data_IF_047586269557
#
_entry.id   IF_047586269557
#
_cell.length_a   1.000
_cell.length_b   1.000
_cell.length_c   1.000
_cell.angle_alpha   90.00
_cell.angle_beta   90.00
_cell.angle_gamma   90.00
#
_symmetry.space_group_name_H-M   'P 1'
#
loop_
_entity.id
_entity.type
_entity.pdbx_description
1 polymer ?
#
# COMPACT_ATOMS: atom_id res chain seq x y z
N UNK A 1 -2.33 0.92 3.90
CA UNK A 1 -1.83 0.02 4.82
C UNK A 1 -0.80 0.70 5.33
N UNK A 2 -0.65 0.60 6.44
CA UNK A 2 0.92 0.63 7.48
C UNK A 2 1.88 -0.37 6.90
N UNK A 3 2.96 0.19 7.10
CA UNK A 3 4.28 -0.81 6.67
C UNK A 3 4.75 -1.07 7.94
N UNK A 4 5.07 -2.75 7.98
CA UNK A 4 5.71 -3.15 9.05
C UNK A 4 6.85 -2.22 9.93
N UNK A 5 7.19 -1.80 10.84
CA UNK A 5 8.38 -0.91 11.60
C UNK A 5 9.28 -1.36 10.80
N UNK A 6 9.86 -2.71 10.71
CA UNK A 6 10.75 -3.10 10.23
C UNK A 6 11.16 -2.58 8.60
N UNK A 7 10.10 -2.52 8.26
CA UNK A 7 9.94 -2.83 6.48
C UNK A 7 10.02 -0.63 6.49
N UNK A 8 9.79 -0.55 7.42
CA UNK A 8 9.62 1.52 7.68
C UNK A 8 10.92 1.87 7.11
N UNK A 9 12.15 1.65 7.32
CA UNK A 9 13.67 1.63 7.38
C UNK A 9 13.71 1.65 5.59
N UNK A 10 13.49 0.56 5.01
CA UNK A 10 14.11 -0.20 4.10
C UNK A 10 13.21 0.85 2.99
N UNK A 11 11.90 1.75 3.34
CA UNK A 11 11.75 2.88 2.31
C UNK A 11 11.93 4.12 3.10
N UNK A 12 12.98 4.40 3.72
CA UNK A 12 13.32 5.64 3.36
C UNK A 12 14.04 6.64 2.43
N UNK A 13 13.52 7.85 2.22
CA UNK A 13 14.18 8.83 1.54
C UNK A 13 15.25 9.95 1.92
N UNK A 14 15.89 9.88 1.07
CA UNK A 14 16.78 11.44 1.52
C UNK A 14 16.35 12.50 0.36
N UNK A 15 16.07 13.92 1.55
CA UNK A 15 16.05 15.06 0.87
C UNK A 15 17.19 16.32 1.29
N UNK A 16 16.48 17.02 1.07
CA UNK A 16 17.70 18.14 1.04
C UNK A 16 17.56 18.58 2.73
N UNK A 17 16.55 18.46 3.00
CA UNK A 17 16.07 18.53 4.51
C UNK A 17 16.48 17.46 5.18
N UNK A 18 17.05 16.31 5.07
CA UNK A 18 16.98 15.05 5.92
C UNK A 18 16.09 13.70 5.36
N UNK A 19 16.37 12.88 6.14
CA UNK A 19 16.02 11.22 5.84
C UNK A 19 14.83 10.97 6.53
N UNK A 20 13.59 10.66 5.48
CA UNK A 20 12.47 10.38 5.83
C UNK A 20 11.88 9.08 5.27
N UNK A 21 11.29 7.99 6.29
CA UNK A 21 10.79 6.90 6.26
C UNK A 21 9.30 7.11 6.00
N UNK A 22 8.52 6.35 4.99
CA UNK A 22 6.88 6.26 4.79
C UNK A 22 6.49 5.31 6.10
N UNK A 23 5.43 5.81 6.43
CA UNK A 23 4.68 5.57 7.57
C UNK A 23 3.40 4.59 7.07
N UNK A 24 3.38 4.74 5.86
CA UNK A 24 2.04 4.24 5.56
C UNK A 24 2.99 3.69 3.55
N UNK A 25 2.51 3.28 2.89
CA UNK A 25 2.48 2.18 1.86
C UNK A 25 2.86 3.23 0.66
N UNK A 26 3.52 4.09 0.04
CA UNK A 26 3.81 4.88 -1.08
C UNK A 26 3.16 4.14 -2.18
N UNK A 27 3.34 5.17 -3.45
CA UNK A 27 2.61 4.69 -4.38
C UNK A 27 3.92 4.95 -5.21
N UNK A 28 4.27 3.73 -6.11
CA UNK A 28 5.33 3.59 -6.56
C UNK A 28 5.97 2.18 -6.14
N UNK A 29 5.80 1.63 -5.32
CA UNK A 29 6.32 0.41 -4.98
C UNK A 29 6.01 -0.50 -5.36
N UNK A 30 6.42 -1.69 -5.71
CA UNK A 30 6.30 -2.80 -6.93
C UNK A 30 5.53 -3.54 -6.45
N UNK A 31 5.05 -3.54 -4.86
CA UNK A 31 3.57 -4.40 -4.29
C UNK A 31 2.69 -4.17 -3.86
N UNK A 32 2.32 -2.45 -4.24
CA UNK A 32 1.77 -1.25 -3.96
C UNK A 32 0.23 -2.07 -4.75
N UNK A 33 0.27 -2.16 -6.14
CA UNK A 33 -0.84 -2.48 -6.67
C UNK A 33 -1.37 -4.13 -6.42
N UNK A 34 -0.70 -4.80 -6.00
CA UNK A 34 -1.31 -6.05 -5.15
C UNK A 34 -2.30 -6.15 -4.34
N UNK A 35 -1.71 -5.40 -3.53
CA UNK A 35 -2.01 -5.13 -2.06
C UNK A 35 -3.10 -4.19 -1.72
N UNK A 36 -3.33 -3.20 -3.14
CA UNK A 36 -4.47 -1.97 -3.72
C UNK A 36 -5.67 -2.44 -3.69
N UNK A 37 -5.13 -3.37 -4.59
CA UNK A 37 -5.87 -4.80 -5.01
C UNK A 37 -7.07 -5.77 -4.73
N UNK A 38 -6.15 -6.21 -3.75
CA UNK A 38 -6.36 -6.83 -2.88
C UNK A 38 -8.03 -6.27 -1.46
N UNK A 39 -7.04 -5.00 -1.25
CA UNK A 39 -8.02 -4.33 -0.73
C UNK A 39 -9.41 -3.79 -1.39
N UNK A 40 -9.61 -3.51 -2.74
CA UNK A 40 -10.26 -3.14 -3.39
C UNK A 40 -11.02 -4.31 -3.80
N UNK A 41 -10.63 -5.77 -4.41
CA UNK A 41 -11.37 -6.77 -4.67
C UNK A 41 -12.41 -7.36 -3.07
N UNK A 42 -11.39 -7.09 -1.84
CA UNK A 42 -12.46 -7.19 -0.61
C UNK A 42 -13.24 -6.12 -0.11
N UNK A 43 -13.34 -5.06 -0.39
CA UNK A 43 -13.94 -4.06 0.24
C UNK A 43 -15.46 -3.98 -0.84
N UNK A 44 -15.29 -4.58 -2.02
CA UNK A 44 -16.11 -4.24 -3.31
C UNK A 44 -16.69 -6.08 -3.64
N UNK A 45 -16.02 -7.67 -2.39
CA UNK A 45 -16.48 -8.20 -2.98
C UNK A 45 -17.70 -8.94 -3.06
N UNK A 46 -18.80 -8.15 -2.39
CA UNK A 46 -20.36 -8.09 -2.11
C UNK A 46 -20.71 -7.28 -3.26
N UNK A 47 -20.25 -6.42 -3.57
CA UNK A 47 -20.74 -5.73 -4.87
C UNK A 47 -20.23 -6.62 -6.43
N UNK A 48 -18.80 -6.88 -6.60
CA UNK A 48 -18.47 -8.06 -7.44
C UNK A 48 -19.30 -9.61 -7.66
N UNK A 49 -19.51 -9.80 -6.18
CA UNK A 49 -20.26 -11.10 -6.49
C UNK A 49 -22.14 -10.92 -6.91
N UNK A 50 -23.09 -9.98 -6.46
CA UNK A 50 -23.84 -9.21 -7.27
C UNK A 50 -23.88 -8.81 -7.97
N UNK A 51 -22.87 -8.53 -8.94
CA UNK A 51 -22.71 -7.89 -10.17
C UNK A 51 -22.45 -9.00 -11.18
N UNK A 52 -22.12 -9.62 -11.00
CA UNK A 52 -21.31 -11.16 -11.92
C UNK A 52 -22.48 -12.23 -11.96
N UNK A 53 -23.48 -12.17 -11.22
CA UNK A 53 -24.65 -12.98 -11.50
C UNK A 53 -26.00 -12.34 -12.47
#
# INVERSE_FOLDING_TARGET
VRIAQEDQEKTTFTTEWGSFSYTVMPFGLKNVPVVFSCIVVQAFKDFIHNFLQ
#
